data_IF_751254992911
#
_entry.id   IF_751254992911
#
_cell.length_a   1.000
_cell.length_b   1.000
_cell.length_c   1.000
_cell.angle_alpha   90.00
_cell.angle_beta   90.00
_cell.angle_gamma   90.00
#
_symmetry.space_group_name_H-M   'P 1'
#
loop_
_entity.id
_entity.type
_entity.pdbx_description
1 polymer ?
#
# COMPACT_ATOMS: atom_id res chain seq x y z
N UNK A 1 -7.46 20.15 25.29
CA UNK A 1 -6.59 19.06 25.58
C UNK A 1 -5.09 19.61 25.87
N UNK A 2 -4.42 19.90 26.59
CA UNK A 2 -3.01 19.93 27.08
C UNK A 2 -2.27 18.72 26.66
N UNK A 3 -0.94 18.70 26.32
CA UNK A 3 0.21 17.36 25.90
C UNK A 3 0.18 16.74 27.30
N UNK A 4 0.14 18.18 28.77
CA UNK A 4 0.26 17.30 30.18
C UNK A 4 -1.24 16.70 30.30
N UNK A 5 -2.15 17.18 29.86
CA UNK A 5 -3.53 16.29 30.28
C UNK A 5 -3.32 14.47 29.77
N UNK A 6 -2.68 14.57 28.88
CA UNK A 6 -2.64 13.12 28.14
C UNK A 6 -1.95 12.47 28.67
N UNK A 7 -0.40 12.74 28.62
CA UNK A 7 0.24 12.16 29.42
C UNK A 7 0.02 12.24 31.31
N UNK A 8 -0.89 12.68 31.97
CA UNK A 8 -0.87 12.42 32.82
C UNK A 8 -2.40 11.30 33.43
N UNK A 9 -2.93 11.54 32.32
CA UNK A 9 -4.12 10.52 31.92
C UNK A 9 -3.85 9.12 32.02
N UNK A 10 -2.45 8.76 31.22
CA UNK A 10 -1.74 7.51 31.17
C UNK A 10 -0.82 7.47 32.18
N UNK A 11 -0.63 8.12 33.35
CA UNK A 11 0.14 7.87 34.82
C UNK A 11 1.40 8.14 34.47
N UNK A 12 1.75 9.05 33.45
CA UNK A 12 3.50 9.89 33.64
C UNK A 12 3.23 11.17 34.07
N UNK A 13 3.24 10.70 34.95
CA UNK A 13 3.97 12.25 35.77
C UNK A 13 5.21 13.12 35.74
N UNK A 14 5.96 12.61 35.34
CA UNK A 14 7.75 12.90 34.89
C UNK A 14 8.07 12.91 33.46
N UNK A 15 6.79 13.22 32.36
CA UNK A 15 7.12 13.53 31.15
C UNK A 15 7.78 13.94 30.43
N UNK A 16 8.23 15.19 31.31
CA UNK A 16 9.54 16.57 30.81
C UNK A 16 10.74 15.87 30.81
N UNK A 17 11.00 15.17 32.49
CA UNK A 17 12.36 14.68 31.90
C UNK A 17 12.75 13.14 31.32
N UNK A 18 11.75 12.61 30.67
CA UNK A 18 11.40 11.11 30.13
C UNK A 18 12.08 11.29 29.24
N UNK A 19 11.20 12.51 28.36
CA UNK A 19 11.06 13.05 26.53
C UNK A 19 12.17 12.91 26.40
N UNK A 20 12.59 11.79 24.93
CA UNK A 20 13.70 12.28 24.42
C UNK A 20 13.53 12.86 22.88
N UNK A 21 12.38 12.04 22.34
CA UNK A 21 12.33 12.34 21.10
C UNK A 21 10.70 12.52 20.29
N UNK A 22 10.37 12.72 19.19
CA UNK A 22 9.17 12.54 18.92
C UNK A 22 9.48 12.05 17.61
N UNK A 23 8.19 11.58 17.02
CA UNK A 23 8.14 10.27 15.70
C UNK A 23 7.12 10.71 15.13
N UNK A 24 7.08 11.73 13.45
CA UNK A 24 6.09 11.70 13.07
C UNK A 24 5.79 11.61 11.68
N UNK A 25 4.29 11.24 11.14
CA UNK A 25 4.49 10.92 9.56
C UNK A 25 4.28 12.43 8.89
N UNK A 26 4.95 13.31 9.46
CA UNK A 26 5.26 14.64 8.50
C UNK A 26 4.44 15.41 8.09
N UNK A 27 3.14 15.51 9.25
CA UNK A 27 2.04 16.16 8.82
C UNK A 27 1.84 17.46 8.87
N UNK A 28 1.19 18.77 8.51
CA UNK A 28 2.02 19.72 8.81
C UNK A 28 1.19 20.28 10.01
N UNK A 29 0.19 19.48 10.81
CA UNK A 29 -0.09 19.76 11.91
C UNK A 29 0.84 19.51 12.85
N UNK A 30 1.61 18.53 12.90
CA UNK A 30 2.97 17.99 13.60
C UNK A 30 4.17 18.59 13.30
N UNK A 31 4.57 19.24 12.26
CA UNK A 31 5.83 19.67 12.06
C UNK A 31 5.85 21.45 11.85
N UNK A 32 4.63 21.80 12.11
CA UNK A 32 4.52 23.52 11.58
C UNK A 32 5.63 24.32 12.43
N UNK A 33 6.77 25.30 12.30
CA UNK A 33 7.12 25.99 12.74
C UNK A 33 6.54 26.84 13.93
N UNK A 34 6.01 27.46 13.99
CA UNK A 34 4.63 27.88 14.56
C UNK A 34 3.30 27.37 14.84
N UNK A 35 3.41 26.26 16.29
CA UNK A 35 1.74 25.97 16.60
C UNK A 35 1.82 23.94 15.98
N UNK A 36 2.97 23.67 15.72
CA UNK A 36 3.28 22.57 15.76
C UNK A 36 3.41 21.40 16.47
N UNK A 37 2.64 20.67 16.84
CA UNK A 37 3.13 19.62 18.26
C UNK A 37 4.31 19.62 18.23
N UNK A 38 5.76 19.01 17.62
CA UNK A 38 7.00 19.28 17.46
C UNK A 38 7.44 20.33 18.19
N UNK A 39 6.96 21.63 17.41
CA UNK A 39 7.27 23.05 18.18
C UNK A 39 6.80 23.00 19.41
N UNK A 40 5.86 22.96 19.87
CA UNK A 40 5.29 23.34 21.61
C UNK A 40 6.09 22.34 22.42
N UNK A 41 6.30 20.96 22.08
CA UNK A 41 7.23 19.98 23.18
C UNK A 41 8.45 20.45 22.74
N UNK A 42 8.83 21.16 21.91
CA UNK A 42 10.17 21.36 21.92
C UNK A 42 10.61 23.04 22.96
N UNK A 43 9.30 23.60 23.20
CA UNK A 43 8.91 25.05 23.63
C UNK A 43 9.18 24.17 25.26
N UNK A 44 8.19 23.47 25.36
CA UNK A 44 8.42 23.08 26.93
C UNK A 44 9.57 21.62 27.63
N UNK A 45 9.92 21.53 26.66
CA UNK A 45 11.66 19.78 26.50
C UNK A 45 12.51 20.62 25.05
N UNK A 46 13.39 21.71 25.55
CA UNK A 46 14.24 21.86 24.63
C UNK A 46 15.23 20.67 23.99
N UNK A 47 15.39 19.74 24.70
CA UNK A 47 16.17 18.86 24.31
C UNK A 47 15.60 17.57 23.37
N UNK A 48 14.36 17.89 23.35
CA UNK A 48 13.30 16.94 22.24
C UNK A 48 13.87 16.48 21.24
N UNK A 49 14.03 15.65 20.28
CA UNK A 49 14.62 15.61 19.16
C UNK A 49 13.48 15.28 18.16
N UNK A 50 13.21 15.76 16.85
CA UNK A 50 11.97 15.45 16.10
C UNK A 50 12.40 15.00 15.04
N UNK A 51 12.08 13.41 14.63
CA UNK A 51 12.16 13.39 13.60
C UNK A 51 11.19 12.39 13.02
N UNK A 52 11.32 12.51 11.11
CA UNK A 52 10.03 12.30 10.87
C UNK A 52 10.28 10.78 10.54
N UNK A 53 8.83 9.72 10.21
CA UNK A 53 8.93 8.63 10.42
C UNK A 53 9.76 7.90 9.16
N UNK A 54 10.93 7.42 9.60
CA UNK A 54 11.48 6.34 7.91
C UNK A 54 10.50 5.27 6.97
N UNK A 55 9.62 5.10 7.40
CA UNK A 55 9.08 4.11 6.56
C UNK A 55 7.85 4.93 5.77
N UNK A 56 7.30 5.99 6.05
CA UNK A 56 6.87 6.71 5.80
C UNK A 56 7.24 8.21 4.67
N UNK A 57 8.49 8.10 4.95
CA UNK A 57 9.46 9.15 4.02
C UNK A 57 9.81 7.99 2.91
N UNK A 58 10.27 6.74 3.05
CA UNK A 58 10.44 6.00 2.03
C UNK A 58 9.17 5.31 1.01
N UNK A 59 8.29 5.29 1.86
CA UNK A 59 6.40 5.23 1.16
C UNK A 59 6.44 6.62 0.09
N UNK A 60 6.37 7.59 0.35
CA UNK A 60 6.84 9.17 -0.23
C UNK A 60 7.79 9.13 -1.29
N UNK A 61 9.20 8.90 -1.49
CA UNK A 61 10.39 8.36 -2.10
C UNK A 61 9.56 7.58 -3.11
N UNK A 62 9.29 6.34 -2.84
CA UNK A 62 8.43 5.26 -3.55
C UNK A 62 7.24 6.01 -4.84
N UNK A 63 6.11 6.84 -4.18
CA UNK A 63 5.56 7.53 -5.00
C UNK A 63 6.06 8.49 -6.04
N UNK A 64 7.03 8.95 -5.54
CA UNK A 64 7.71 9.74 -6.84
C UNK A 64 7.92 9.41 -7.71
N UNK A 65 9.30 8.05 -7.19
CA UNK A 65 9.25 6.77 -8.35
C UNK A 65 8.21 6.32 -8.74
N UNK A 66 7.52 5.70 -8.92
CA UNK A 66 6.54 5.28 -9.44
C UNK A 66 5.83 6.46 -10.60
N UNK A 67 5.81 8.10 -10.16
CA UNK A 67 5.42 8.62 -11.18
C UNK A 67 6.11 8.87 -12.24
N UNK A 68 7.64 8.75 -11.66
CA UNK A 68 8.71 9.66 -12.57
C UNK A 68 9.30 8.04 -13.34
N UNK A 69 8.99 6.86 -13.22
CA UNK A 69 9.18 5.54 -13.98
C UNK A 69 7.99 5.09 -14.78
N UNK A 70 8.36 5.32 -15.65
CA UNK A 70 7.27 4.79 -17.19
C UNK A 70 7.12 2.96 -16.96
N UNK A 71 8.20 2.64 -16.38
CA UNK A 71 7.47 0.83 -16.47
C UNK A 71 6.96 0.82 -15.19
N UNK A 72 7.48 0.97 -13.71
CA UNK A 72 6.68 1.08 -12.76
C UNK A 72 5.31 1.66 -12.75
N UNK A 73 5.06 2.91 -13.31
CA UNK A 73 3.78 3.24 -13.57
C UNK A 73 2.90 2.38 -14.11
N UNK A 74 3.43 1.84 -15.19
CA UNK A 74 2.85 0.83 -16.03
C UNK A 74 2.57 -0.57 -15.21
N UNK A 75 3.59 -1.31 -14.92
CA UNK A 75 3.03 -2.24 -13.68
C UNK A 75 2.27 -2.12 -12.67
N UNK A 76 2.03 -0.51 -12.33
CA UNK A 76 0.83 -0.52 -11.12
C UNK A 76 -0.35 -0.17 -11.95
N UNK A 77 -0.84 0.15 -12.99
CA UNK A 77 -2.07 0.13 -14.12
C UNK A 77 -2.55 -1.39 -14.26
N UNK A 78 -1.53 -2.16 -14.43
CA UNK A 78 -2.05 -3.49 -15.00
C UNK A 78 -2.11 -3.87 -13.84
N UNK A 79 -1.80 -3.96 -12.70
CA UNK A 79 -2.16 -4.54 -11.40
C UNK A 79 -3.30 -3.71 -10.87
N UNK A 80 -4.19 -2.92 -11.33
CA UNK A 80 -4.87 -2.34 -10.94
C UNK A 80 -5.97 -2.72 -11.49
N UNK A 81 -5.38 -2.90 -12.66
CA UNK A 81 -6.95 -3.49 -13.95
C UNK A 81 -7.11 -4.92 -13.78
N UNK A 82 -5.99 -5.63 -13.51
CA UNK A 82 -6.16 -7.23 -13.03
C UNK A 82 -7.34 -7.44 -11.94
N UNK A 83 -6.94 -6.54 -10.72
CA UNK A 83 -7.87 -6.33 -9.62
C UNK A 83 -9.27 -5.66 -9.84
N UNK A 84 -9.39 -4.97 -10.65
CA UNK A 84 -10.82 -4.08 -11.51
C UNK A 84 -11.58 -5.30 -11.72
N UNK A 85 -10.53 -6.21 -12.65
CA UNK A 85 -11.97 -7.39 -13.06
C UNK A 85 -12.22 -8.01 -12.41
N UNK A 86 -11.49 -8.59 -11.79
CA UNK A 86 -12.11 -9.84 -10.92
C UNK A 86 -12.43 -9.56 -9.35
N UNK A 87 -12.29 -8.08 -9.31
CA UNK A 87 -12.77 -7.92 -7.86
C UNK A 87 -14.40 -7.12 -8.11
N UNK A 88 -14.70 -6.82 -9.06
CA UNK A 88 -16.11 -6.40 -8.98
C UNK A 88 -16.87 -7.08 -9.88
N UNK A 89 -16.17 -8.05 -11.02
CA UNK A 89 -16.91 -9.02 -11.34
C UNK A 89 -16.70 -10.87 -11.55
N UNK A 90 -17.64 -10.88 -10.20
CA UNK A 90 -17.89 -12.69 -9.82
C UNK A 90 -17.66 -13.59 -11.04
N UNK A 91 -18.26 -13.30 -12.24
CA UNK A 91 -18.41 -14.20 -13.45
C UNK A 91 -17.15 -14.03 -13.75
N UNK A 92 -16.19 -12.85 -13.79
CA UNK A 92 -14.85 -13.02 -14.18
C UNK A 92 -13.65 -13.71 -13.00
N UNK A 93 -14.33 -13.90 -12.01
CA UNK A 93 -13.58 -14.46 -10.36
C UNK A 93 -13.46 -16.08 -10.83
N UNK A 94 -14.99 -16.19 -11.16
CA UNK A 94 -15.60 -18.11 -11.31
C UNK A 94 -14.74 -18.37 -12.43
N UNK A 95 -14.61 -17.93 -13.49
CA UNK A 95 -14.03 -18.43 -14.89
C UNK A 95 -12.32 -18.71 -14.55
N UNK A 96 -11.86 -17.28 -13.79
CA UNK A 96 -10.19 -17.79 -13.43
C UNK A 96 -10.27 -19.22 -12.66
N UNK A 97 -11.30 -18.98 -11.74
CA UNK A 97 -10.81 -20.28 -11.03
C UNK A 97 -10.89 -21.78 -11.28
N UNK A 98 -12.35 -21.42 -12.05
CA UNK A 98 -12.34 -22.70 -13.06
C UNK A 98 -11.07 -23.44 -14.05
N UNK A 99 -10.60 -22.15 -14.70
CA UNK A 99 -9.49 -22.92 -15.83
C UNK A 99 -8.34 -22.54 -14.56
N UNK A 100 -8.10 -22.54 -13.24
CA UNK A 100 -6.70 -22.53 -11.90
C UNK A 100 -7.36 -23.93 -11.82
N UNK A 101 -8.38 -24.82 -11.51
CA UNK A 101 -8.64 -25.70 -11.34
C UNK A 101 -8.29 -27.05 -11.93
N UNK A 102 -8.70 -26.44 -13.77
CA UNK A 102 -8.23 -27.41 -14.36
C UNK A 102 -6.83 -27.87 -15.19
N UNK A 103 -6.67 -27.05 -14.36
CA UNK A 103 -4.16 -26.53 -14.47
C UNK A 103 -3.91 -27.10 -12.98
N UNK A 104 -4.36 -27.73 -12.22
CA UNK A 104 -3.86 -27.55 -11.13
C UNK A 104 -3.19 -26.38 -10.20
N UNK A 105 -3.85 -25.27 -10.69
CA UNK A 105 -3.48 -24.18 -9.63
C UNK A 105 -4.45 -23.44 -8.64
N UNK A 106 -4.05 -23.09 -7.77
CA UNK A 106 -4.79 -22.31 -6.33
C UNK A 106 -4.80 -21.36 -7.17
N UNK A 107 -6.17 -20.56 -7.49
CA UNK A 107 -6.01 -19.10 -7.92
C UNK A 107 -6.26 -17.95 -6.80
N UNK A 108 -5.95 -17.70 -6.29
CA UNK A 108 -6.00 -16.53 -5.04
C UNK A 108 -6.67 -15.38 -5.66
N UNK A 109 -7.66 -14.65 -5.09
CA UNK A 109 -8.18 -13.23 -5.36
C UNK A 109 -7.56 -12.58 -5.74
N UNK A 110 -6.84 -11.60 -6.75
CA UNK A 110 -6.03 -10.40 -6.80
C UNK A 110 -6.02 -9.49 -5.78
N UNK A 111 -5.29 -8.63 -4.92
CA UNK A 111 -5.44 -7.90 -3.76
C UNK A 111 -5.31 -6.61 -4.80
N UNK A 112 -6.04 -5.61 -3.39
CA UNK A 112 -5.65 -4.20 -3.62
C UNK A 112 -4.51 -3.48 -3.80
N UNK A 113 -3.97 -2.86 -4.39
CA UNK A 113 -2.74 -2.22 -4.70
C UNK A 113 -2.50 -0.65 -4.44
N UNK A 114 -3.61 -0.39 -3.78
CA UNK A 114 -4.02 1.29 -3.45
C UNK A 114 -4.17 1.62 -1.84
N UNK A 115 -3.58 2.41 -1.70
CA UNK A 115 -4.15 2.97 -0.01
C UNK A 115 -2.49 3.19 0.74
N UNK A 116 -2.49 3.74 1.86
CA UNK A 116 -1.52 4.79 2.71
C UNK A 116 -0.22 3.65 2.74
N UNK A 117 -0.38 2.80 2.50
CA UNK A 117 0.82 2.05 2.68
C UNK A 117 1.12 1.08 1.35
N UNK A 118 1.51 2.05 0.61
CA UNK A 118 2.12 1.20 -1.08
C UNK A 118 2.87 0.10 -1.22
N UNK A 119 3.66 0.17 -0.35
CA UNK A 119 4.82 -0.67 -0.86
C UNK A 119 4.24 -1.97 -0.30
N UNK A 120 3.89 -2.01 0.94
CA UNK A 120 3.28 -4.00 1.24
C UNK A 120 1.79 -3.99 0.20
N UNK A 121 1.03 -3.34 -0.22
CA UNK A 121 0.01 -3.57 -1.38
C UNK A 121 1.06 -3.98 -2.36
N UNK A 122 1.50 -3.27 -3.06
CA UNK A 122 2.45 -3.37 -4.51
C UNK A 122 2.82 -4.76 -4.24
N UNK A 123 3.40 -5.44 -3.14
CA UNK A 123 4.55 -6.67 -3.07
C UNK A 123 3.25 -7.78 -2.54
N UNK A 124 2.10 -7.92 -1.97
CA UNK A 124 1.46 -8.70 -2.22
C UNK A 124 0.24 -8.94 -3.61
N UNK A 125 0.33 -7.83 -4.10
CA UNK A 125 -0.17 -7.97 -5.09
C UNK A 125 0.69 -8.80 -6.28
N UNK A 126 1.87 -8.64 -6.52
CA UNK A 126 2.94 -9.21 -6.95
C UNK A 126 3.09 -10.72 -6.49
N UNK A 127 2.93 -11.05 -5.21
CA UNK A 127 2.88 -12.12 -4.47
C UNK A 127 2.06 -13.06 -5.12
N UNK A 128 0.94 -12.65 -4.99
CA UNK A 128 -0.56 -13.39 -5.57
C UNK A 128 -0.24 -14.28 -6.90
N UNK A 129 0.45 -13.10 -7.95
CA UNK A 129 0.67 -12.94 -9.31
C UNK A 129 1.41 -14.20 -9.89
N UNK A 130 2.88 -14.19 -8.84
CA UNK A 130 4.23 -14.68 -9.24
C UNK A 130 4.13 -15.69 -8.50
N UNK A 131 3.59 -16.27 -7.22
CA UNK A 131 4.21 -17.52 -6.55
C UNK A 131 3.42 -18.71 -7.11
N UNK A 132 4.32 -20.13 -7.24
CA UNK A 132 4.12 -20.66 -8.11
C UNK A 132 2.75 -21.90 -7.75
N UNK A 133 2.33 -22.21 -8.32
CA UNK A 133 1.68 -23.43 -8.25
C UNK A 133 2.37 -24.42 -7.83
N UNK A 134 1.51 -26.03 -7.58
CA UNK A 134 1.89 -27.34 -7.33
C UNK A 134 2.93 -27.78 -8.87
N UNK A 135 2.59 -27.21 -9.83
CA UNK A 135 3.53 -27.34 -10.95
C UNK A 135 4.51 -26.66 -11.55
N UNK A 136 4.82 -25.21 -10.58
CA UNK A 136 5.84 -24.31 -10.93
C UNK A 136 5.14 -23.28 -11.94
N UNK A 137 4.17 -23.36 -12.07
CA UNK A 137 3.41 -22.43 -12.83
C UNK A 137 2.66 -21.32 -11.87
N UNK A 138 2.89 -20.07 -11.62
CA UNK A 138 2.37 -18.91 -11.16
C UNK A 138 0.84 -18.54 -11.88
N UNK A 139 0.07 -18.05 -11.03
CA UNK A 139 -1.38 -17.30 -11.17
C UNK A 139 -0.97 -16.74 -12.41
N UNK A 140 0.16 -15.95 -12.57
CA UNK A 140 0.77 -14.71 -13.55
C UNK A 140 0.01 -15.53 -14.87
N UNK A 141 0.33 -16.96 -15.43
CA UNK A 141 0.11 -17.69 -16.79
C UNK A 141 -1.62 -17.76 -17.18
N UNK A 142 -2.06 -17.81 -16.07
CA UNK A 142 -3.56 -18.32 -16.27
C UNK A 142 -4.60 -16.56 -16.14
N UNK A 143 -4.16 -16.06 -15.53
CA UNK A 143 -4.35 -14.08 -15.54
C UNK A 143 -4.37 -13.49 -16.94
N UNK A 144 -3.35 -13.85 -17.66
CA UNK A 144 -2.52 -13.71 -18.80
C UNK A 144 -3.89 -14.44 -19.99
N UNK A 145 -3.59 -15.83 -19.73
CA UNK A 145 -4.58 -16.35 -20.65
C UNK A 145 -5.91 -16.04 -20.88
N UNK A 146 -6.51 -15.41 -19.79
CA UNK A 146 -7.52 -15.25 -19.37
C UNK A 146 -8.07 -13.52 -19.74
N UNK A 147 -6.83 -13.03 -19.27
CA UNK A 147 -7.22 -11.45 -19.89
C UNK A 147 -7.42 -11.38 -21.23
N UNK A 148 -6.14 -12.18 -21.71
CA UNK A 148 -5.97 -11.89 -23.46
C UNK A 148 -7.79 -12.75 -24.08
N UNK A 149 -8.24 -13.64 -23.79
CA UNK A 149 -9.60 -14.00 -23.89
C UNK A 149 -10.57 -12.92 -23.74
N UNK A 150 -10.52 -12.44 -22.74
CA UNK A 150 -11.17 -11.40 -22.26
C UNK A 150 -11.42 -10.01 -23.27
N UNK A 151 -10.04 -9.78 -24.16
CA UNK A 151 -9.62 -8.64 -24.69
C UNK A 151 -10.21 -8.92 -26.22
N UNK A 152 -10.21 -10.16 -26.33
CA UNK A 152 -11.09 -10.54 -27.63
C UNK A 152 -12.53 -10.21 -27.37
N UNK A 153 -13.15 -11.05 -26.40
CA UNK A 153 -14.69 -10.89 -25.93
C UNK A 153 -15.25 -10.15 -25.93
N UNK A 154 -14.52 -9.41 -25.05
CA UNK A 154 -15.47 -7.64 -24.19
C UNK A 154 -15.41 -6.85 -24.89
N UNK A 155 -16.70 -5.95 -24.68
CA UNK A 155 -16.66 -4.87 -25.00
C UNK A 155 -15.92 -3.94 -24.53
N UNK A 156 -15.67 -4.11 -23.35
CA UNK A 156 -15.34 -2.98 -22.46
C UNK A 156 -13.62 -2.43 -22.95
N UNK A 157 -13.52 -1.14 -22.90
CA UNK A 157 -11.98 -0.90 -23.97
C UNK A 157 -10.70 -0.95 -23.03
N UNK A 158 -11.03 -0.73 -21.81
CA UNK A 158 -10.42 -0.61 -21.04
C UNK A 158 -9.11 -2.26 -20.86
N UNK A 159 -9.79 -3.36 -21.56
CA UNK A 159 -9.11 -4.62 -21.75
C UNK A 159 -8.86 -4.69 -22.76
N UNK A 160 -9.14 -4.18 -23.69
CA UNK A 160 -9.16 -4.08 -25.30
C UNK A 160 -7.85 -3.09 -25.77
N UNK A 161 -7.00 -2.49 -24.62
CA UNK A 161 -6.01 -1.29 -25.30
C UNK A 161 -4.64 -2.11 -24.53
#
# INVERSE_FOLDING_TARGET
ETVNGAFSDVGISQWKEKLVGMGSDGASLNIRKKGGVAALLQHEVPRVIDFQCLPHRLELALLKMQKSCKLVSTIYDVLQLIRKTYHFSPKSMHKLQSIGTELGVNVLKPTQVRGTRWLPHISRALKVLVTPGKDGSGQYSIVVYHMDHLSTTSKNADIKG
#
